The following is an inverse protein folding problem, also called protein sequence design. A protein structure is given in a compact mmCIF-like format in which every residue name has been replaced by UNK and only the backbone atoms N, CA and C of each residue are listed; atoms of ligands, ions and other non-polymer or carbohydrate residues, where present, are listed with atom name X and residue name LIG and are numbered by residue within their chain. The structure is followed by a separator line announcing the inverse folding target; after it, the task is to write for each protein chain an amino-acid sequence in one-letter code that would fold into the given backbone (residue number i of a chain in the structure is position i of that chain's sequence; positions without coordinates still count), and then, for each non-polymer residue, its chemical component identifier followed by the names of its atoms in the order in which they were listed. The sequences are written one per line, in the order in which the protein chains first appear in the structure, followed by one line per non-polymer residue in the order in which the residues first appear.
data_IF_553628827266
#
_entry.id   IF_553628827266
#
_cell.length_a   1.000
_cell.length_b   1.000
_cell.length_c   1.000
_cell.angle_alpha   90.00
_cell.angle_beta   90.00
_cell.angle_gamma   90.00
#
_symmetry.space_group_name_H-M   'P 1'
#
loop_
_entity.id
_entity.type
_entity.pdbx_description
1 polymer ?
#
# COMPACT_ATOMS: atom_id res chain seq x y z
N UNK A 1 -44.66 -42.44 -25.42
CA UNK A 1 -43.51 -41.35 -25.12
C UNK A 1 -41.98 -42.25 -25.45
N UNK A 2 -41.60 -41.28 -26.58
CA UNK A 2 -39.64 -42.17 -26.79
C UNK A 2 -38.99 -41.47 -26.00
N UNK A 3 -38.14 -42.70 -25.43
CA UNK A 3 -37.21 -42.56 -23.94
C UNK A 3 -36.21 -41.75 -24.24
N UNK A 4 -35.79 -41.07 -25.65
CA UNK A 4 -34.97 -39.99 -26.33
C UNK A 4 -35.70 -38.72 -26.27
N UNK A 5 -36.76 -38.49 -25.97
CA UNK A 5 -37.52 -37.51 -25.97
C UNK A 5 -37.15 -36.67 -24.49
N UNK A 6 -37.38 -37.71 -23.22
CA UNK A 6 -37.34 -37.21 -21.63
C UNK A 6 -35.70 -36.98 -21.56
N UNK A 7 -34.99 -37.51 -22.28
CA UNK A 7 -33.70 -37.35 -21.89
C UNK A 7 -32.89 -36.28 -22.31
N UNK A 8 -33.87 -35.68 -23.65
CA UNK A 8 -33.58 -34.22 -24.08
C UNK A 8 -33.93 -33.15 -23.34
N UNK A 9 -35.56 -33.20 -22.83
CA UNK A 9 -36.12 -32.30 -21.74
C UNK A 9 -35.13 -32.37 -20.13
N UNK A 10 -34.79 -33.04 -20.18
CA UNK A 10 -34.38 -33.69 -18.76
C UNK A 10 -32.73 -32.68 -18.87
N UNK A 11 -32.08 -32.81 -19.95
CA UNK A 11 -29.94 -32.13 -20.19
C UNK A 11 -30.71 -30.43 -20.75
N UNK A 12 -32.16 -30.22 -21.36
CA UNK A 12 -32.56 -28.73 -21.28
C UNK A 12 -32.46 -28.19 -20.00
N UNK A 13 -33.34 -28.74 -19.33
CA UNK A 13 -33.30 -28.27 -17.82
C UNK A 13 -32.51 -28.15 -16.74
N UNK A 14 -31.16 -29.03 -16.63
CA UNK A 14 -30.13 -28.75 -16.37
C UNK A 14 -28.70 -28.11 -16.57
N UNK A 15 -28.80 -28.17 -18.27
CA UNK A 15 -28.16 -26.80 -18.58
C UNK A 15 -29.02 -25.35 -18.13
N UNK A 16 -30.01 -25.02 -18.47
CA UNK A 16 -30.35 -23.72 -17.76
C UNK A 16 -30.06 -23.25 -16.28
N UNK A 17 -30.33 -24.65 -15.83
CA UNK A 17 -29.92 -24.50 -14.23
C UNK A 17 -28.63 -24.06 -14.11
N UNK A 18 -27.96 -24.91 -14.90
CA UNK A 18 -26.41 -24.31 -14.64
C UNK A 18 -25.66 -23.41 -15.16
N UNK A 19 -26.15 -22.82 -16.51
CA UNK A 19 -26.50 -21.61 -16.78
C UNK A 19 -26.88 -19.93 -15.95
N UNK A 20 -27.66 -20.24 -15.25
CA UNK A 20 -28.62 -19.35 -14.12
C UNK A 20 -27.46 -19.61 -12.87
N UNK A 21 -26.54 -20.99 -12.57
CA UNK A 21 -26.28 -20.49 -11.26
C UNK A 21 -24.57 -19.38 -11.93
N UNK A 22 -24.10 -19.81 -13.13
CA UNK A 22 -22.95 -19.23 -13.44
C UNK A 22 -23.21 -18.03 -13.83
N UNK A 23 -24.25 -17.70 -14.54
CA UNK A 23 -24.74 -16.01 -14.21
C UNK A 23 -24.64 -15.44 -12.72
N UNK A 24 -25.84 -16.10 -11.90
CA UNK A 24 -25.38 -15.39 -10.45
C UNK A 24 -24.00 -15.32 -9.74
N UNK A 25 -23.28 -16.28 -10.29
CA UNK A 25 -21.68 -16.45 -9.68
C UNK A 25 -20.99 -15.41 -10.17
N UNK A 26 -21.33 -14.93 -11.55
CA UNK A 26 -20.50 -13.38 -11.81
C UNK A 26 -21.20 -12.40 -11.22
N UNK A 27 -22.37 -12.21 -11.50
CA UNK A 27 -22.77 -11.15 -10.89
C UNK A 27 -22.62 -10.65 -9.14
N UNK A 28 -22.70 -11.79 -8.81
CA UNK A 28 -22.03 -11.93 -6.74
C UNK A 28 -20.34 -11.38 -7.25
N UNK A 29 -19.80 -12.05 -7.92
CA UNK A 29 -18.31 -12.19 -8.12
C UNK A 29 -17.90 -10.51 -8.28
N UNK A 30 -18.52 -9.58 -9.16
CA UNK A 30 -19.10 -8.33 -9.38
C UNK A 30 -19.21 -7.29 -8.25
N UNK A 31 -20.26 -7.82 -7.69
CA UNK A 31 -20.49 -7.06 -6.54
C UNK A 31 -19.34 -7.40 -5.32
N UNK A 32 -18.65 -8.40 -5.13
CA UNK A 32 -17.72 -8.42 -4.30
C UNK A 32 -16.37 -8.01 -4.63
N UNK A 33 -16.04 -7.83 -5.97
CA UNK A 33 -14.73 -7.10 -6.27
C UNK A 33 -14.75 -5.57 -6.03
N UNK A 34 -16.09 -5.34 -6.61
CA UNK A 34 -16.41 -3.35 -6.44
C UNK A 34 -16.41 -3.28 -4.86
N UNK A 35 -16.98 -4.03 -4.05
CA UNK A 35 -17.22 -3.95 -2.32
C UNK A 35 -15.00 -3.53 -1.82
N UNK A 36 -14.47 -4.61 -2.67
CA UNK A 36 -13.04 -4.74 -2.25
C UNK A 36 -12.36 -3.42 -2.47
N UNK A 37 -12.27 -2.86 -3.78
CA UNK A 37 -11.96 -1.66 -4.15
C UNK A 37 -12.37 -0.35 -3.58
N UNK A 38 -13.54 -0.71 -2.91
CA UNK A 38 -14.26 0.66 -2.23
C UNK A 38 -13.71 0.31 -0.77
N UNK A 39 -13.35 -1.37 0.05
CA UNK A 39 -12.80 -0.95 1.08
C UNK A 39 -11.26 -0.32 1.31
N UNK A 40 -10.26 -1.02 -0.66
CA UNK A 40 -9.39 -0.33 -0.24
C UNK A 40 -9.02 0.81 -0.25
N UNK A 41 -9.81 1.62 -0.93
CA UNK A 41 -10.06 2.91 -1.05
C UNK A 41 -10.46 3.71 0.41
N UNK A 42 -11.87 3.44 0.63
CA UNK A 42 -11.88 3.16 2.43
C UNK A 42 -10.51 3.50 3.64
N UNK A 43 -9.60 2.49 3.41
CA UNK A 43 -8.46 1.93 4.24
C UNK A 43 -7.48 3.24 3.94
N UNK A 44 -6.76 3.21 2.30
CA UNK A 44 -6.09 4.11 2.10
C UNK A 44 -6.64 5.62 2.35
N UNK A 45 -7.56 5.91 2.48
CA UNK A 45 -8.09 7.38 2.16
C UNK A 45 -8.15 7.62 4.09
N UNK A 46 -8.51 6.54 4.69
CA UNK A 46 -8.34 6.85 6.27
C UNK A 46 -6.99 6.95 7.04
N UNK A 47 -5.77 6.22 6.43
CA UNK A 47 -4.65 6.19 6.55
C UNK A 47 -3.66 7.75 6.39
N UNK A 48 -4.61 8.11 4.71
CA UNK A 48 -4.18 9.44 4.40
C UNK A 48 -4.36 10.59 5.52
N UNK A 49 -5.89 10.12 5.83
CA UNK A 49 -6.47 11.24 6.59
C UNK A 49 -5.84 11.38 7.70
N UNK A 50 -5.48 10.22 8.64
CA UNK A 50 -5.15 9.86 9.86
C UNK A 50 -3.38 10.56 9.38
N UNK A 51 -2.44 10.32 8.58
CA UNK A 51 -1.63 10.89 8.55
C UNK A 51 -0.65 12.48 8.54
N UNK A 52 -2.11 13.28 8.72
CA UNK A 52 -2.21 14.80 9.33
C UNK A 52 -2.37 15.07 10.60
N UNK A 53 -3.04 13.85 11.45
CA UNK A 53 -2.35 13.79 13.11
C UNK A 53 -0.48 13.51 13.20
N UNK A 54 0.46 13.32 12.41
CA UNK A 54 1.55 12.50 12.50
C UNK A 54 2.05 14.25 12.49
N UNK A 55 1.68 15.08 11.36
CA UNK A 55 2.64 16.56 11.08
C UNK A 55 1.98 17.20 11.74
N UNK A 56 2.64 18.85 12.08
CA UNK A 56 1.92 20.00 12.39
C UNK A 56 1.34 20.34 13.99
N UNK A 57 0.84 21.75 13.54
CA UNK A 57 0.21 21.32 15.13
C UNK A 57 -1.20 21.65 15.11
N UNK A 58 -2.28 21.25 16.51
CA UNK A 58 -3.67 20.55 16.47
C UNK A 58 -4.63 21.56 15.90
N UNK A 59 -4.19 22.78 16.25
CA UNK A 59 -5.55 24.02 15.28
C UNK A 59 -6.27 23.31 13.74
N UNK A 60 -5.16 23.36 12.80
CA UNK A 60 -5.49 22.33 11.53
C UNK A 60 -6.04 21.02 11.02
N UNK A 61 -5.54 20.27 11.87
CA UNK A 61 -5.61 18.68 12.02
C UNK A 61 -6.43 18.50 11.57
N UNK A 62 -8.05 18.69 11.63
CA UNK A 62 -9.21 18.35 11.09
C UNK A 62 -9.77 18.62 9.54
N UNK A 63 -9.26 19.60 9.24
CA UNK A 63 -9.57 19.82 8.18
C UNK A 63 -8.47 19.55 7.21
N UNK A 64 -7.37 19.56 7.42
CA UNK A 64 -6.55 18.72 6.86
C UNK A 64 -6.39 17.24 7.35
N UNK A 65 -6.72 16.39 7.48
CA UNK A 65 -7.16 15.27 8.10
C UNK A 65 -8.45 15.01 6.96
N UNK A 66 -9.40 15.45 6.79
CA UNK A 66 -10.64 15.98 5.45
C UNK A 66 -9.75 15.66 4.05
N UNK A 67 -8.82 16.84 4.15
CA UNK A 67 -8.27 16.88 2.36
C UNK A 67 -7.63 16.09 2.07
N UNK A 68 -6.45 15.77 2.87
CA UNK A 68 -5.73 14.15 2.84
C UNK A 68 -6.49 13.51 2.55
N UNK A 69 -7.96 13.02 3.25
CA UNK A 69 -8.29 11.80 2.86
C UNK A 69 -8.95 11.81 1.36
N UNK A 70 -9.70 12.67 1.29
CA UNK A 70 -10.50 13.32 0.29
C UNK A 70 -9.70 13.28 -1.43
N UNK A 71 -8.44 13.98 -1.18
CA UNK A 71 -7.40 13.83 -2.25
C UNK A 71 -7.08 12.21 -2.53
N UNK A 72 -7.12 11.64 -1.75
CA UNK A 72 -6.79 9.82 -1.83
C UNK A 72 -7.62 9.28 -2.63
N UNK A 73 -9.25 9.46 -1.75
CA UNK A 73 -10.29 8.98 -2.47
C UNK A 73 -10.10 8.82 -3.92
N UNK A 74 -10.40 10.32 -3.91
CA UNK A 74 -10.32 10.83 -5.62
C UNK A 74 -9.80 10.57 -6.55
N UNK A 75 -8.53 10.20 -6.05
CA UNK A 75 -7.36 9.42 -6.92
C UNK A 75 -7.69 8.02 -7.33
N UNK A 76 -8.70 7.23 -6.30
CA UNK A 76 -9.01 6.00 -6.32
C UNK A 76 -10.53 5.72 -7.45
N UNK A 77 -10.35 4.44 -7.55
CA UNK A 77 -11.14 4.10 -8.49
C UNK A 77 -12.16 2.82 -7.86
N UNK A 78 -13.39 2.82 -8.08
CA UNK A 78 -14.24 1.68 -7.79
C UNK A 78 -15.19 1.31 -8.66
N UNK A 79 -14.71 0.13 -9.29
CA UNK A 79 -15.14 -0.35 -10.90
C UNK A 79 -14.31 0.80 -11.62
N UNK A 80 -15.54 1.47 -12.33
CA UNK A 80 -14.56 1.60 -13.77
C UNK A 80 -14.29 3.03 -14.06
N UNK A 81 -14.97 4.04 -12.43
CA UNK A 81 -15.11 5.36 -12.52
C UNK A 81 -14.48 5.82 -11.20
N UNK A 82 -13.38 6.70 -10.89
CA UNK A 82 -12.85 7.74 -9.93
C UNK A 82 -14.13 7.54 -8.95
N UNK A 83 -13.63 7.70 -7.55
CA UNK A 83 -14.58 8.49 -6.57
C UNK A 83 -14.99 9.64 -6.66
N UNK A 84 -15.73 10.21 -6.04
CA UNK A 84 -16.21 11.60 -6.56
C UNK A 84 -16.18 12.12 -4.53
N UNK A 85 -16.69 13.60 -4.40
CA UNK A 85 -17.06 13.81 -2.95
C UNK A 85 -18.27 14.27 -2.45
N UNK A 86 -18.94 13.75 -3.48
CA UNK A 86 -20.40 13.07 -2.81
C UNK A 86 -20.50 11.11 -2.41
N UNK A 87 -19.62 10.61 -3.02
CA UNK A 87 -19.49 9.17 -2.09
C UNK A 87 -18.95 9.25 -1.29
N UNK A 88 -18.42 10.20 -0.38
CA UNK A 88 -16.96 10.28 1.04
C UNK A 88 -18.00 10.92 1.80
N UNK A 89 -17.98 9.94 3.12
CA UNK A 89 -18.32 10.39 4.39
C UNK A 89 -17.13 10.67 5.27
N UNK A 90 -16.28 11.45 5.20
CA UNK A 90 -14.93 11.41 6.36
C UNK A 90 -15.21 12.28 7.67
N UNK A 91 -15.14 11.66 8.80
CA UNK A 91 -15.15 11.98 9.91
C UNK A 91 -14.03 12.12 11.17
N UNK A 92 -13.53 13.32 10.63
CA UNK A 92 -11.96 13.36 11.67
C UNK A 92 -12.60 13.59 12.92
N UNK A 93 -11.76 13.29 14.11
CA UNK A 93 -11.49 13.17 14.94
C UNK A 93 -10.23 13.54 15.70
N UNK A 94 -9.68 14.89 15.67
CA UNK A 94 -8.78 15.68 16.53
C UNK A 94 -8.29 14.84 18.04
N UNK A 95 -9.12 15.07 18.72
CA UNK A 95 -9.48 13.97 20.34
C UNK A 95 -8.69 12.76 20.29
N UNK A 96 -9.50 12.27 19.95
CA UNK A 96 -9.06 10.46 19.82
C UNK A 96 -7.62 10.15 18.37
N UNK A 97 -7.34 11.45 17.75
CA UNK A 97 -6.51 10.79 16.16
C UNK A 97 -7.02 9.83 15.75
N UNK A 98 -8.53 10.27 15.32
CA UNK A 98 -8.97 9.28 14.16
C UNK A 98 -9.33 9.79 13.46
N UNK A 99 -9.54 9.27 12.08
CA UNK A 99 -10.61 9.26 10.76
C UNK A 99 -11.16 8.53 10.19
N UNK A 100 -12.15 8.52 10.24
CA UNK A 100 -13.10 7.72 9.96
C UNK A 100 -13.64 7.83 8.33
N UNK A 101 -13.48 6.79 7.67
CA UNK A 101 -14.10 7.68 5.87
C UNK A 101 -14.94 6.29 5.43
N UNK A 102 -15.85 6.44 5.21
CA UNK A 102 -17.30 5.75 4.56
C UNK A 102 -17.00 6.19 2.87
N UNK A 103 -17.14 4.81 2.26
CA UNK A 103 -16.77 5.16 0.29
C UNK A 103 -18.81 4.60 -0.12
N UNK A 104 -19.30 5.08 -0.34
CA UNK A 104 -20.42 4.58 -1.30
C UNK A 104 -20.42 4.86 -2.26
N UNK A 105 -20.28 3.71 -3.11
CA UNK A 105 -20.69 3.67 -4.97
C UNK A 105 -22.04 3.02 -5.05
N UNK A 106 -23.08 4.05 -5.61
CA UNK A 106 -24.25 3.83 -5.67
C UNK A 106 -24.55 2.98 -7.32
N UNK A 107 -25.32 2.58 -8.02
CA UNK A 107 -25.51 2.26 -9.44
C UNK A 107 -24.43 1.19 -10.45
N UNK A 108 -23.83 0.22 -9.42
CA UNK A 108 -23.15 -0.34 -9.46
C UNK A 108 -23.73 -1.76 -10.87
N UNK A 109 -23.47 -1.55 -12.38
CA UNK A 109 -24.35 -2.46 -13.59
C UNK A 109 -24.07 -3.81 -12.86
N UNK A 110 -25.53 -4.78 -12.61
CA UNK A 110 -25.01 -5.73 -13.02
C UNK A 110 -25.47 -6.66 -13.99
N UNK A 111 -24.74 -7.73 -14.46
CA UNK A 111 -25.11 -8.39 -15.85
C UNK A 111 -26.22 -9.28 -16.11
N UNK A 112 -26.48 -10.28 -15.44
CA UNK A 112 -27.12 -11.47 -15.61
C UNK A 112 -28.72 -10.95 -14.64
N UNK A 113 -27.92 -10.20 -13.42
CA UNK A 113 -29.54 -10.56 -12.38
C UNK A 113 -30.69 -9.13 -12.95
N UNK A 114 -30.19 -8.44 -13.76
CA UNK A 114 -31.25 -7.61 -14.64
C UNK A 114 -32.26 -8.43 -15.22
N UNK A 115 -31.97 -9.42 -15.72
CA UNK A 115 -32.86 -10.71 -16.10
C UNK A 115 -34.27 -10.72 -15.10
N UNK A 116 -33.72 -11.00 -13.68
CA UNK A 116 -34.69 -10.94 -12.49
C UNK A 116 -35.11 -9.27 -12.29
N UNK A 117 -34.97 -8.34 -12.37
CA UNK A 117 -35.62 -7.53 -12.21
C UNK A 117 -34.24 -6.01 -11.30
N UNK A 118 -33.56 -6.92 -11.42
CA UNK A 118 -31.94 -6.45 -10.33
C UNK A 118 -30.97 -5.76 -11.42
N UNK A 119 -31.35 -4.57 -11.68
CA UNK A 119 -30.81 -3.32 -12.89
C UNK A 119 -29.19 -3.13 -12.37
N UNK A 120 -29.04 -2.82 -10.60
CA UNK A 120 -27.87 -1.95 -10.27
C UNK A 120 -27.62 -2.27 -8.84
N UNK A 121 -26.39 -2.50 -8.26
CA UNK A 121 -26.41 -2.85 -6.49
C UNK A 121 -25.32 -1.56 -6.06
N UNK A 122 -25.80 -1.05 -4.59
CA UNK A 122 -25.03 -0.26 -4.06
C UNK A 122 -23.82 -1.10 -3.27
N UNK A 123 -22.92 -0.52 -3.14
CA UNK A 123 -21.51 -1.47 -1.81
C UNK A 123 -21.52 -0.31 -1.17
N UNK A 124 -20.78 -0.03 -0.38
CA UNK A 124 -20.71 0.24 0.84
C UNK A 124 -18.98 -0.43 1.67
N UNK A 125 -17.95 0.32 1.95
CA UNK A 125 -17.27 0.28 2.83
C UNK A 125 -16.60 1.18 3.60
N UNK A 126 -16.42 0.94 5.02
CA UNK A 126 -16.12 1.78 6.24
C UNK A 126 -14.32 1.23 6.64
N UNK A 127 -13.87 2.03 6.64
CA UNK A 127 -12.44 2.26 7.66
C UNK A 127 -12.35 3.59 8.14
N UNK A 128 -11.51 2.46 9.63
CA UNK A 128 -10.96 4.08 10.42
C UNK A 128 -9.42 3.68 10.63
N UNK A 129 -8.83 4.79 10.64
CA UNK A 129 -7.49 4.57 10.79
C UNK A 129 -6.96 5.90 12.41
N UNK A 130 -6.35 5.37 13.33
CA UNK A 130 -5.69 5.98 14.19
C UNK A 130 -4.98 6.25 14.23
N UNK A 131 -4.05 7.17 14.81
CA UNK A 131 -2.90 7.86 14.88
C UNK A 131 -2.28 7.61 16.47
N UNK A 132 -1.52 6.67 16.76
CA UNK A 132 -1.22 6.32 18.04
C UNK A 132 0.34 6.92 18.00
N UNK A 133 1.33 6.87 19.14
CA UNK A 133 1.99 7.01 19.60
C UNK A 133 2.64 5.62 19.74
N UNK A 134 3.66 5.01 18.63
CA UNK A 134 3.57 3.72 19.34
C UNK A 134 4.92 3.17 20.36
N UNK A 135 4.43 4.88 21.52
CA UNK A 135 5.01 3.94 22.71
C UNK A 135 6.62 3.31 22.55
N UNK A 136 6.78 2.36 23.68
CA UNK A 136 7.89 1.93 23.76
C UNK A 136 8.22 0.67 22.59
N UNK A 137 7.40 0.21 21.35
CA UNK A 137 7.71 -1.12 20.74
C UNK A 137 8.28 0.14 19.36
N UNK A 138 8.53 2.01 19.58
CA UNK A 138 9.25 2.24 18.20
C UNK A 138 10.01 2.73 18.85
N UNK A 139 10.70 1.69 20.00
CA UNK A 139 12.26 2.62 20.37
C UNK A 139 12.94 2.81 19.20
N UNK A 140 13.25 2.00 18.34
CA UNK A 140 14.26 2.22 17.68
C UNK A 140 14.48 2.24 16.07
N UNK A 141 15.04 2.67 14.94
CA UNK A 141 15.09 2.54 13.51
C UNK A 141 15.30 1.09 12.96
N UNK A 142 14.03 0.33 12.24
CA UNK A 142 14.34 -0.81 11.55
C UNK A 142 15.12 -0.75 10.70
N UNK A 143 15.84 -1.72 9.91
CA UNK A 143 16.81 -1.66 8.90
C UNK A 143 16.23 -1.55 7.39
N UNK A 144 15.14 -1.21 7.65
CA UNK A 144 14.04 -1.44 6.21
C UNK A 144 13.72 0.00 5.56
N UNK A 145 13.88 -0.02 4.34
CA UNK A 145 13.50 1.46 4.09
C UNK A 145 13.03 1.34 2.46
N UNK A 146 11.88 2.25 2.51
CA UNK A 146 11.08 2.17 0.78
C UNK A 146 12.15 2.83 0.04
N UNK A 147 12.10 2.32 -0.84
CA UNK A 147 13.32 2.48 -2.37
C UNK A 147 12.55 3.47 -2.82
N UNK A 148 13.47 4.88 -3.24
CA UNK A 148 12.88 5.99 -3.71
C UNK A 148 13.68 6.16 -4.84
N UNK A 149 13.72 6.95 -5.76
CA UNK A 149 14.00 7.53 -7.03
C UNK A 149 14.94 8.76 -7.27
N UNK A 150 15.95 9.06 -8.11
CA UNK A 150 15.96 10.34 -8.51
C UNK A 150 16.71 10.80 -9.52
N UNK A 151 16.58 12.39 -10.00
CA UNK A 151 16.58 12.38 -11.69
C UNK A 151 18.18 11.91 -11.98
N UNK A 152 18.63 11.14 -12.63
CA UNK A 152 19.83 10.73 -13.06
C UNK A 152 20.02 11.20 -14.49
N UNK A 153 21.05 12.31 -14.51
CA UNK A 153 21.24 13.34 -16.02
C UNK A 153 22.44 12.42 -16.55
N UNK A 154 23.32 12.08 -16.23
CA UNK A 154 24.65 11.53 -16.46
C UNK A 154 24.99 10.05 -16.81
N UNK A 155 24.18 8.80 -16.31
CA UNK A 155 24.06 7.80 -16.35
C UNK A 155 22.61 7.13 -17.10
N UNK A 156 21.72 7.76 -17.17
CA UNK A 156 20.52 7.36 -18.04
C UNK A 156 20.47 7.76 -19.50
N UNK A 157 21.36 6.57 -20.00
CA UNK A 157 21.28 7.26 -21.37
C UNK A 157 20.50 6.87 -22.15
N UNK A 158 19.05 6.59 -22.08
CA UNK A 158 18.15 6.61 -22.92
C UNK A 158 17.35 7.66 -22.61
N UNK A 159 17.30 8.11 -21.91
CA UNK A 159 16.37 9.55 -21.29
C UNK A 159 14.61 9.12 -20.91
N UNK A 160 15.03 8.11 -20.00
CA UNK A 160 13.38 7.26 -19.93
C UNK A 160 13.42 6.82 -18.13
N UNK A 161 14.31 7.88 -17.40
CA UNK A 161 14.18 7.92 -16.18
C UNK A 161 14.02 6.72 -15.06
N UNK A 162 14.73 5.58 -15.96
CA UNK A 162 14.66 4.24 -15.41
C UNK A 162 15.91 3.66 -15.43
N UNK A 163 16.75 3.24 -14.01
CA UNK A 163 17.26 2.18 -14.52
C UNK A 163 17.09 1.32 -15.07
N UNK A 164 18.01 1.07 -16.61
CA UNK A 164 17.57 -0.28 -17.37
C UNK A 164 18.91 -1.16 -17.48
N UNK A 165 18.74 -1.95 -18.00
CA UNK A 165 19.94 -2.89 -17.93
C UNK A 165 21.30 -2.94 -18.80
N UNK A 166 22.23 -2.17 -18.37
CA UNK A 166 23.39 -1.64 -18.71
C UNK A 166 23.52 -0.49 -18.47
N UNK A 167 23.08 0.19 -17.83
CA UNK A 167 23.18 1.26 -16.47
C UNK A 167 23.68 1.24 -15.59
N UNK A 168 24.66 1.53 -15.17
CA UNK A 168 25.35 1.67 -13.24
C UNK A 168 24.41 2.91 -12.83
N UNK A 169 23.87 3.49 -12.31
CA UNK A 169 23.35 4.34 -11.46
C UNK A 169 23.95 4.39 -10.17
N UNK A 170 24.92 6.00 -10.37
CA UNK A 170 25.31 6.18 -8.97
C UNK A 170 24.84 7.55 -8.29
N UNK A 171 24.37 7.71 -7.14
CA UNK A 171 23.87 9.31 -6.94
C UNK A 171 25.22 10.30 -7.16
N UNK A 172 25.31 11.20 -7.67
CA UNK A 172 26.74 12.34 -7.79
C UNK A 172 25.80 13.60 -7.15
N UNK A 173 25.61 13.95 -6.47
CA UNK A 173 24.84 15.31 -6.04
C UNK A 173 25.90 16.67 -6.76
N UNK A 174 26.44 16.75 -7.63
CA UNK A 174 27.05 17.02 -8.61
C UNK A 174 26.05 17.29 -10.10
N UNK A 175 25.62 16.08 -10.43
CA UNK A 175 25.17 16.24 -11.60
C UNK A 175 23.48 16.08 -11.41
N UNK A 176 23.35 14.95 -10.53
CA UNK A 176 21.79 14.37 -10.09
C UNK A 176 21.37 15.19 -9.31
N UNK A 177 19.41 15.14 -9.46
CA UNK A 177 18.65 15.73 -8.85
C UNK A 177 17.74 15.06 -7.74
N UNK A 178 17.95 15.27 -6.87
CA UNK A 178 16.54 14.42 -5.57
C UNK A 178 15.67 16.07 -5.85
N UNK A 179 14.31 15.49 -5.92
CA UNK A 179 13.38 16.18 -5.52
C UNK A 179 12.15 15.83 -4.49
N UNK A 180 12.17 15.85 -3.27
CA UNK A 180 11.19 15.75 -2.32
C UNK A 180 9.76 15.59 -3.32
N UNK A 181 8.83 14.91 -2.80
CA UNK A 181 7.28 15.22 -3.28
C UNK A 181 7.27 16.24 -2.71
N UNK A 182 6.04 17.17 -3.40
CA UNK A 182 5.66 18.15 -2.70
C UNK A 182 4.18 18.50 -3.17
N UNK A 183 3.67 17.49 -3.84
CA UNK A 183 2.61 17.57 -4.50
C UNK A 183 2.77 17.97 -6.30
N UNK A 184 1.52 17.79 -6.46
CA UNK A 184 1.49 17.81 -8.01
C UNK A 184 0.62 19.30 -8.16
N UNK A 185 1.62 20.06 -9.25
CA UNK A 185 1.25 21.32 -10.05
C UNK A 185 0.33 21.31 -10.73
N UNK A 186 -0.74 21.56 -10.90
CA UNK A 186 -2.01 21.76 -11.44
C UNK A 186 -2.56 20.51 -11.81
N UNK A 187 -2.80 19.63 -10.93
CA UNK A 187 -3.58 18.46 -10.59
C UNK A 187 -4.75 18.76 -9.42
N UNK A 188 -4.69 19.49 -8.63
CA UNK A 188 -5.67 19.73 -7.73
C UNK A 188 -5.31 18.92 -6.06
N UNK A 189 -3.93 17.95 -6.41
CA UNK A 189 -4.01 17.32 -5.42
C UNK A 189 -2.69 18.39 -4.94
N UNK A 190 -2.81 18.54 -3.07
CA UNK A 190 -1.76 18.86 -2.72
C UNK A 190 -1.46 17.20 -2.01
N UNK A 191 -0.28 17.14 -2.70
CA UNK A 191 0.24 15.81 -2.83
C UNK A 191 1.32 15.67 -0.90
N UNK A 192 0.13 14.60 -0.43
CA UNK A 192 0.70 14.11 0.91
C UNK A 192 1.72 12.88 0.81
N UNK A 193 2.75 12.83 -0.05
CA UNK A 193 2.87 11.81 0.05
C UNK A 193 5.01 11.39 0.36
N UNK A 194 5.18 10.38 0.93
CA UNK A 194 6.70 9.97 0.71
C UNK A 194 7.58 9.30 -0.20
N UNK A 195 8.55 10.21 -0.39
CA UNK A 195 9.51 9.91 -1.51
C UNK A 195 9.51 11.03 -2.55
N UNK A 196 10.20 10.97 -3.73
CA UNK A 196 10.96 12.32 -4.90
C UNK A 196 9.66 12.34 -6.17
N UNK A 197 9.97 13.43 -6.61
CA UNK A 197 8.95 14.02 -7.43
C UNK A 197 9.17 12.83 -8.69
N UNK A 198 10.20 12.63 -8.78
CA UNK A 198 10.78 11.63 -9.86
C UNK A 198 10.16 10.08 -9.78
N UNK A 199 9.64 9.48 -9.16
CA UNK A 199 8.98 8.71 -9.33
C UNK A 199 7.52 8.45 -9.99
N UNK A 200 6.65 9.98 -10.37
CA UNK A 200 5.56 10.02 -11.26
C UNK A 200 5.94 10.24 -12.79
N UNK A 201 6.82 9.67 -13.74
CA UNK A 201 7.57 10.32 -15.18
C UNK A 201 6.41 10.04 -15.88
N UNK A 202 6.01 11.51 -16.53
CA UNK A 202 5.16 11.11 -17.91
C UNK A 202 5.31 9.65 -18.98
N UNK A 203 4.68 8.92 -18.82
CA UNK A 203 4.66 7.48 -19.39
C UNK A 203 5.09 6.36 -18.99
N UNK A 204 5.71 7.34 -17.45
CA UNK A 204 6.70 5.91 -16.82
C UNK A 204 5.99 4.66 -16.29
N UNK A 205 6.16 3.46 -15.92
CA UNK A 205 5.52 2.43 -15.02
C UNK A 205 5.13 2.66 -13.64
N UNK A 206 5.29 4.12 -13.18
CA UNK A 206 4.72 4.50 -12.00
C UNK A 206 3.76 5.68 -12.13
N UNK A 207 2.93 6.02 -13.34
CA UNK A 207 2.36 7.19 -13.15
C UNK A 207 1.14 6.84 -12.43
N UNK A 208 0.50 6.31 -11.97
CA UNK A 208 -0.13 5.68 -11.01
C UNK A 208 0.18 5.80 -9.64
N UNK A 209 1.51 5.82 -9.59
CA UNK A 209 1.85 5.85 -8.14
C UNK A 209 1.41 6.93 -6.95
N UNK A 210 -0.06 7.31 -6.91
CA UNK A 210 -0.58 9.00 -5.91
C UNK A 210 -0.89 7.58 -4.60
N UNK A 211 0.03 8.14 -3.76
CA UNK A 211 -0.21 7.43 -2.46
C UNK A 211 -0.80 6.14 -2.10
N UNK A 212 -0.05 5.13 -3.27
CA UNK A 212 -0.23 4.07 -2.74
C UNK A 212 0.06 2.65 -1.46
N UNK A 213 -0.78 1.97 -1.21
CA UNK A 213 -0.61 1.12 0.02
C UNK A 213 0.88 0.08 -0.02
N UNK A 214 1.16 0.83 0.97
CA UNK A 214 2.38 -0.44 1.26
C UNK A 214 1.72 -2.04 1.21
N UNK A 215 2.13 -2.69 0.12
CA UNK A 215 1.87 -3.99 -0.14
C UNK A 215 2.81 -5.06 0.89
N UNK A 216 2.56 -5.57 2.01
CA UNK A 216 3.80 -5.75 2.91
C UNK A 216 3.37 -7.59 1.57
N UNK A 217 4.75 -7.32 0.87
CA UNK A 217 5.04 -8.65 -0.15
C UNK A 217 5.51 -10.11 0.52
N UNK A 218 4.49 -10.46 0.90
CA UNK A 218 4.97 -12.26 1.41
C UNK A 218 4.66 -13.35 0.18
N UNK A 219 6.13 -13.17 -0.66
CA UNK A 219 6.67 -13.87 -1.73
C UNK A 219 7.99 -13.90 -1.80
N UNK A 220 9.27 -15.15 -2.25
CA UNK A 220 10.35 -15.00 -1.86
C UNK A 220 10.44 -14.28 -3.64
N UNK A 221 11.84 -13.73 -3.61
CA UNK A 221 12.71 -13.30 -4.52
C UNK A 221 12.97 -13.71 -5.90
N UNK A 222 12.09 -13.89 -6.84
CA UNK A 222 12.87 -14.89 -8.08
C UNK A 222 11.92 -15.94 -7.96
N UNK A 223 10.92 -15.87 -9.46
CA UNK A 223 10.46 -16.20 -10.56
C UNK A 223 9.55 -15.38 -11.69
N UNK A 224 10.08 -15.02 -12.76
CA UNK A 224 9.87 -14.74 -14.01
C UNK A 224 8.42 -14.87 -14.20
N UNK A 225 7.82 -13.57 -14.73
CA UNK A 225 6.71 -13.60 -15.79
C UNK A 225 4.84 -13.60 -15.31
N UNK A 226 4.96 -11.90 -14.90
CA UNK A 226 3.86 -12.09 -14.43
C UNK A 226 3.46 -10.75 -13.01
N UNK A 227 2.61 -9.78 -13.09
CA UNK A 227 2.58 -8.41 -12.51
C UNK A 227 3.59 -8.45 -11.40
N UNK A 228 5.00 -8.33 -11.43
CA UNK A 228 5.92 -8.52 -10.48
C UNK A 228 6.90 -9.65 -11.24
N UNK A 229 7.33 -8.55 -12.70
CA UNK A 229 8.53 -9.55 -13.87
C UNK A 229 9.51 -8.85 -13.77
N UNK A 230 10.72 -9.22 -13.70
CA UNK A 230 11.75 -7.77 -13.06
C UNK A 230 11.62 -6.90 -12.09
N UNK A 231 12.22 -7.38 -11.42
CA UNK A 231 12.40 -6.96 -9.58
C UNK A 231 12.65 -5.25 -9.87
N UNK A 232 11.77 -4.31 -10.50
CA UNK A 232 12.12 -2.98 -9.86
C UNK A 232 12.15 -2.80 -8.83
N UNK A 233 13.56 -2.63 -7.88
CA UNK A 233 13.43 -2.21 -6.82
C UNK A 233 12.49 -1.12 -6.04
N UNK A 234 12.13 -0.13 -7.31
CA UNK A 234 11.57 1.06 -6.99
C UNK A 234 10.25 0.69 -6.91
N UNK A 235 9.65 -0.80 -7.21
CA UNK A 235 7.77 -0.88 -6.85
C UNK A 235 7.17 -0.53 -5.64
N UNK A 236 6.02 -0.96 -5.59
CA UNK A 236 5.07 -0.29 -4.27
C UNK A 236 5.35 -1.76 -3.70
N UNK A 237 5.60 -1.36 -2.18
CA UNK A 237 5.50 -2.94 -1.59
C UNK A 237 6.78 -3.38 -0.97
N UNK A 238 8.25 -2.73 -2.22
CA UNK A 238 9.48 -3.19 -1.81
C UNK A 238 9.87 -2.81 -0.61
N UNK A 239 10.91 -2.94 0.10
CA UNK A 239 11.63 -2.69 0.77
C UNK A 239 12.79 -3.29 1.04
N UNK A 240 13.90 -2.42 0.88
CA UNK A 240 14.94 -2.59 1.17
C UNK A 240 16.17 -3.02 2.37
N UNK A 241 16.42 -3.85 2.56
CA UNK A 241 17.29 -3.86 3.68
C UNK A 241 18.73 -2.70 3.20
N UNK A 242 18.87 -1.28 4.85
CA UNK A 242 19.77 -0.89 4.51
C UNK A 242 21.01 -0.79 5.33
N UNK A 243 22.26 -0.69 5.40
CA UNK A 243 23.36 -1.13 5.90
C UNK A 243 23.39 0.04 7.11
N UNK A 244 22.72 -0.25 8.45
CA UNK A 244 23.11 0.81 9.06
C UNK A 244 23.82 0.32 10.07
N UNK A 245 24.79 1.79 10.51
CA UNK A 245 26.42 1.70 11.49
C UNK A 245 26.30 1.00 12.59
N UNK A 246 27.15 0.33 12.73
CA UNK A 246 27.60 -0.72 13.72
C UNK A 246 28.06 0.14 15.15
N UNK A 247 27.35 -0.58 16.38
CA UNK A 247 27.52 0.07 17.30
C UNK A 247 29.01 -0.02 18.20
N UNK A 248 29.12 -1.44 17.92
CA UNK A 248 30.70 -2.32 18.43
C UNK A 248 31.66 -1.91 17.28
N UNK A 249 31.50 -1.16 16.14
CA UNK A 249 32.71 -0.87 15.54
C UNK A 249 32.62 0.47 15.04
N UNK A 250 32.45 1.75 16.38
CA UNK A 250 32.77 2.77 16.50
C UNK A 250 30.97 3.69 15.43
N UNK A 251 30.27 2.89 15.25
CA UNK A 251 29.73 3.61 14.30
C UNK A 251 29.77 3.85 12.59
N UNK A 252 30.74 3.09 12.48
CA UNK A 252 31.48 2.78 11.18
C UNK A 252 30.27 1.82 10.09
N UNK A 253 30.06 2.12 8.88
CA UNK A 253 29.02 1.08 8.02
C UNK A 253 29.62 -0.54 8.01
N UNK A 254 30.18 -0.88 8.82
CA UNK A 254 31.21 -2.36 8.79
C UNK A 254 30.02 -3.66 8.96
N UNK A 255 28.61 -3.51 9.64
CA UNK A 255 28.18 -5.00 9.37
C UNK A 255 27.45 -5.48 8.03
N UNK A 256 27.40 -6.91 8.05
CA UNK A 256 26.88 -7.03 6.64
C UNK A 256 26.27 -8.31 6.90
N UNK A 257 25.29 -8.98 6.12
CA UNK A 257 24.83 -10.19 6.08
C UNK A 257 23.12 -9.92 7.32
N UNK A 258 22.28 -11.27 6.67
CA UNK A 258 21.64 -11.40 7.89
C UNK A 258 21.40 -11.39 9.16
N UNK A 259 22.78 -11.49 9.58
CA UNK A 259 22.99 -11.41 11.08
C UNK A 259 22.67 -10.24 11.46
N UNK A 260 23.30 -9.50 10.53
CA UNK A 260 23.64 -7.85 10.97
C UNK A 260 21.84 -7.35 10.83
N UNK A 261 21.13 -7.71 10.18
CA UNK A 261 19.47 -7.15 9.62
C UNK A 261 18.84 -7.34 11.16
N UNK A 262 19.17 -9.27 11.51
CA UNK A 262 18.46 -9.39 12.62
C UNK A 262 18.89 -8.73 13.84
N UNK A 263 19.85 -8.40 13.97
CA UNK A 263 20.75 -7.91 15.22
C UNK A 263 19.50 -6.53 15.20
N UNK A 264 19.83 -5.90 14.32
CA UNK A 264 18.79 -4.44 14.41
C UNK A 264 17.50 -4.82 14.11
N UNK A 265 16.72 -5.69 14.17
CA UNK A 265 15.46 -6.01 14.42
C UNK A 265 15.35 -6.40 15.79
N UNK A 266 16.07 -7.08 16.06
CA UNK A 266 16.15 -7.59 17.91
C UNK A 266 16.12 -7.03 18.58
N UNK A 267 17.48 -5.81 18.68
CA UNK A 267 18.37 -4.49 18.98
C UNK A 267 17.79 -3.42 18.51
N UNK A 268 17.95 -2.25 19.87
CA UNK A 268 18.20 -0.79 19.52
C UNK A 268 19.63 -0.32 18.84
N UNK A 269 19.55 -0.32 17.82
CA UNK A 269 20.98 0.35 16.85
C UNK A 269 20.92 2.03 17.87
N UNK A 270 21.85 2.08 18.90
CA UNK A 270 22.39 3.11 19.37
C UNK A 270 23.33 4.85 18.36
N UNK A 271 23.77 4.19 17.72
CA UNK A 271 24.52 5.05 16.39
C UNK A 271 23.96 6.00 15.74
N UNK A 272 24.48 7.23 16.41
CA UNK A 272 23.60 8.59 15.88
C UNK A 272 23.29 8.00 13.58
N UNK A 273 21.83 8.73 13.41
CA UNK A 273 21.51 8.67 11.81
C UNK A 273 21.47 10.15 11.60
N UNK A 274 22.23 10.45 10.81
CA UNK A 274 22.27 11.35 10.39
C UNK A 274 21.48 11.71 9.17
N UNK A 275 20.36 12.99 8.98
CA UNK A 275 19.35 12.57 7.85
C UNK A 275 19.98 13.40 6.84
N UNK A 276 19.86 13.41 5.61
CA UNK A 276 20.95 13.27 4.56
C UNK A 276 22.50 12.96 4.46
N UNK A 277 22.45 12.40 4.79
CA UNK A 277 23.67 11.49 5.27
C UNK A 277 23.81 10.17 3.95
N UNK A 278 24.61 10.18 3.27
CA UNK A 278 24.79 8.61 2.60
C UNK A 278 25.12 7.99 3.18
N UNK A 279 24.46 6.70 3.31
CA UNK A 279 24.17 5.25 3.66
C UNK A 279 24.33 4.10 2.50
N UNK A 280 25.22 2.95 2.79
CA UNK A 280 24.99 1.85 1.98
C UNK A 280 23.81 1.12 1.85
N UNK A 281 23.48 0.96 0.78
CA UNK A 281 22.76 -0.24 0.22
C UNK A 281 23.20 -1.26 -0.53
N UNK A 282 24.19 -1.91 0.19
CA UNK A 282 24.05 -3.31 -0.24
C UNK A 282 22.85 -4.09 -0.25
N UNK A 283 22.60 -5.03 -1.76
CA UNK A 283 21.74 -6.02 -1.32
C UNK A 283 22.25 -7.31 -0.89
N UNK A 284 22.38 -7.52 0.50
CA UNK A 284 22.76 -8.41 1.82
C UNK A 284 22.14 -9.60 0.74
N UNK A 285 24.06 -10.39 0.51
CA UNK A 285 23.97 -11.67 0.07
C UNK A 285 23.05 -12.88 1.24
N UNK A 286 22.06 -13.65 0.93
CA UNK A 286 21.64 -14.25 2.03
C UNK A 286 20.14 -14.73 1.66
N UNK A 287 19.96 -15.90 2.71
CA UNK A 287 18.53 -16.13 2.72
C UNK A 287 17.37 -15.53 3.77
N UNK A 288 16.85 -14.85 3.33
CA UNK A 288 16.00 -13.43 3.99
C UNK A 288 14.91 -14.20 4.51
N UNK A 289 14.84 -15.76 4.45
CA UNK A 289 13.37 -16.05 4.98
C UNK A 289 13.55 -16.17 6.35
N UNK A 290 14.52 -15.60 6.93
CA UNK A 290 15.15 -15.92 8.61
C UNK A 290 14.20 -14.61 8.84
N UNK A 291 14.39 -14.00 8.53
CA UNK A 291 13.60 -12.22 8.80
C UNK A 291 12.58 -12.23 9.30
N UNK A 292 11.30 -13.34 8.45
CA UNK A 292 10.14 -12.63 8.89
C UNK A 292 9.81 -13.62 10.22
N UNK A 293 10.69 -14.46 10.67
CA UNK A 293 10.44 -15.01 12.37
C UNK A 293 11.06 -13.78 13.28
N UNK A 294 12.13 -13.25 12.38
CA UNK A 294 12.38 -11.82 13.77
C UNK A 294 11.31 -10.88 13.88
N UNK A 295 10.55 -10.26 12.88
CA UNK A 295 9.80 -9.82 12.62
C UNK A 295 8.39 -10.39 13.18
N UNK A 296 7.96 -11.91 13.58
CA UNK A 296 7.05 -12.39 13.87
C UNK A 296 7.66 -12.46 15.21
N UNK A 297 8.58 -12.29 15.76
CA UNK A 297 8.92 -12.10 17.11
C UNK A 297 8.57 -10.74 17.66
N UNK A 298 9.15 -9.49 17.33
CA UNK A 298 9.13 -8.41 17.57
C UNK A 298 7.22 -8.25 18.01
N UNK A 299 6.34 -8.60 16.50
CA UNK A 299 4.61 -8.80 16.86
C UNK A 299 4.67 -9.53 18.24
N UNK A 300 4.81 -10.73 18.26
CA UNK A 300 4.43 -11.31 19.39
C UNK A 300 5.37 -10.96 20.69
N UNK A 301 5.79 -10.03 21.13
CA UNK A 301 6.07 -9.36 22.56
C UNK A 301 4.98 -8.10 22.93
N UNK A 302 3.73 -8.18 22.10
CA UNK A 302 2.77 -7.37 21.81
C UNK A 302 1.74 -8.79 22.25
N UNK A 303 2.15 -9.65 23.49
CA UNK A 303 1.12 -10.87 23.70
C UNK A 303 -0.07 -10.74 23.80
N UNK A 304 -0.62 -9.50 24.18
CA UNK A 304 -1.60 -8.96 25.28
C UNK A 304 -2.75 -8.35 23.48
N UNK A 305 -2.61 -8.28 22.50
CA UNK A 305 -2.88 -7.71 21.19
C UNK A 305 -3.69 -8.42 20.87
N UNK A 306 -5.03 -8.31 20.38
CA UNK A 306 -6.32 -8.95 20.03
C UNK A 306 -6.94 -7.98 18.63
N UNK A 307 -7.72 -8.35 18.13
CA UNK A 307 -8.48 -7.87 17.46
C UNK A 307 -10.00 -8.17 18.07
N UNK A 308 -10.51 -6.93 18.01
CA UNK A 308 -11.87 -7.15 19.37
C UNK A 308 -13.20 -6.95 17.81
N UNK A 309 -13.81 -7.82 17.44
CA UNK A 309 -14.61 -7.59 16.72
C UNK A 309 -15.92 -6.79 17.12
N UNK A 310 -16.28 -6.51 18.02
CA UNK A 310 -17.24 -5.64 19.04
C UNK A 310 -16.80 -4.20 18.77
N UNK A 311 -15.57 -4.28 18.49
CA UNK A 311 -15.11 -2.08 18.24
C UNK A 311 -14.53 -2.58 17.18
N UNK A 312 -14.61 -3.50 15.97
CA UNK A 312 -13.54 -3.36 14.84
C UNK A 312 -11.35 -2.48 15.36
N UNK A 313 -11.17 -3.02 16.50
CA UNK A 313 -10.37 -2.34 16.90
C UNK A 313 -9.30 -3.07 17.54
N UNK A 314 -8.22 -2.57 17.77
CA UNK A 314 -6.97 -3.87 18.19
C UNK A 314 -6.92 -3.67 20.02
N UNK A 315 -6.99 -4.72 20.81
CA UNK A 315 -7.70 -4.29 22.09
C UNK A 315 -6.35 -5.12 22.83
N UNK A 316 -5.80 -5.16 24.15
CA UNK A 316 -5.11 -5.45 24.77
C UNK A 316 -4.10 -5.40 24.63
N UNK A 317 -3.46 -5.16 23.56
CA UNK A 317 -2.15 -4.27 23.29
C UNK A 317 -1.41 -3.52 24.89
N UNK A 318 -0.30 -3.90 25.28
CA UNK A 318 0.52 -3.68 26.55
C UNK A 318 0.94 -2.01 26.06
N UNK A 319 1.20 -1.81 24.35
CA UNK A 319 1.52 -0.52 23.79
C UNK A 319 0.85 0.35 23.32
#
# INVERSE_FOLDING_TARGET
MNRRGSTLALYAVMLTGLLGSMALAIDVGMGFNARSEAQRVADSSALAGASAYMEGTGALWDAEATTRATDFATSNYVGDAPVVASELIINPNSADKTVEVIVTRQDIPVWFARLLGVLEIDVQARAVAKVNDGGTANQCILPFAPPDIWHDVDNDTNGNRLPDIGEEWEFDPDADLYEAWTGESGSGYNGYGYGSNWRKGAGGPYDGDVGMQMYLKAGPPGQSGGAGGQDAPWGPGNFLPWRMPDPAQNCEATGHGVPWVRYNINNCNTCPIGIGSQYEFETEPGNMTTILEDVAGLIGEDSGASWNEDCDCVVGSDW
#
